data_IF_582965786900
#
_entry.id   IF_582965786900
#
_cell.length_a   1.000
_cell.length_b   1.000
_cell.length_c   1.000
_cell.angle_alpha   90.00
_cell.angle_beta   90.00
_cell.angle_gamma   90.00
#
_symmetry.space_group_name_H-M   'P 1'
#
loop_
_entity.id
_entity.type
_entity.pdbx_description
1 polymer ?
#
# COMPACT_ATOMS: atom_id res chain seq x y z
N UNK A 1 -4.00 36.71 59.02
CA UNK A 1 -1.94 36.99 58.44
C UNK A 1 -1.02 36.13 58.49
N UNK A 2 -2.44 34.75 58.67
CA UNK A 2 -1.37 33.69 58.74
C UNK A 2 -1.20 32.05 57.81
N UNK A 3 -1.74 32.39 56.37
CA UNK A 3 -1.06 31.60 54.95
C UNK A 3 -0.76 32.11 54.27
N UNK A 4 0.57 32.53 54.93
CA UNK A 4 1.51 33.39 53.41
C UNK A 4 2.93 33.17 53.50
N UNK A 5 3.00 32.06 54.18
CA UNK A 5 4.58 31.40 54.44
C UNK A 5 4.87 30.24 54.31
N UNK A 6 4.08 29.18 53.51
CA UNK A 6 3.84 27.84 52.92
C UNK A 6 4.52 27.48 51.42
N UNK A 7 4.47 28.50 50.74
CA UNK A 7 4.65 28.36 49.56
C UNK A 7 6.17 28.84 49.03
N UNK A 8 6.81 29.58 49.89
CA UNK A 8 8.48 29.63 49.73
C UNK A 8 9.60 29.11 50.10
N UNK A 9 9.06 27.81 50.16
CA UNK A 9 9.70 26.38 51.34
C UNK A 9 9.77 25.46 49.81
N UNK A 10 8.85 25.41 49.17
CA UNK A 10 8.91 24.37 48.27
C UNK A 10 9.88 24.66 47.19
N UNK A 11 10.22 25.93 46.83
CA UNK A 11 11.15 26.55 45.54
C UNK A 11 12.89 26.21 45.94
N UNK A 12 13.09 25.84 46.75
CA UNK A 12 14.35 25.65 47.12
C UNK A 12 14.93 24.45 47.51
N UNK A 13 14.90 23.29 47.22
CA UNK A 13 15.19 22.08 47.14
C UNK A 13 15.32 21.52 46.47
N UNK A 14 14.91 21.85 44.70
CA UNK A 14 14.92 21.15 43.49
C UNK A 14 16.11 22.07 42.61
N UNK A 15 16.81 22.83 43.23
CA UNK A 15 17.78 23.80 42.47
C UNK A 15 19.26 22.76 42.95
N UNK A 16 19.26 21.74 43.41
CA UNK A 16 20.39 21.47 44.18
C UNK A 16 20.76 19.92 43.51
N UNK A 17 20.47 19.67 42.26
CA UNK A 17 20.95 18.19 41.70
C UNK A 17 21.26 18.48 40.42
N UNK A 18 22.16 19.16 39.85
CA UNK A 18 22.34 19.78 38.57
C UNK A 18 23.70 20.07 38.79
N UNK A 19 24.83 19.32 39.05
CA UNK A 19 26.31 19.43 38.99
C UNK A 19 27.09 18.24 39.25
N UNK A 20 27.08 17.06 38.19
CA UNK A 20 28.12 16.46 37.77
C UNK A 20 27.82 15.17 37.25
N UNK A 21 27.59 15.28 35.92
CA UNK A 21 27.99 13.93 35.02
C UNK A 21 28.88 14.56 33.55
N UNK A 22 29.68 14.04 33.52
CA UNK A 22 30.94 14.28 32.78
C UNK A 22 29.86 14.43 30.91
N UNK A 23 31.05 15.00 30.10
CA UNK A 23 30.21 15.09 28.75
C UNK A 23 30.28 13.93 27.87
N UNK A 24 29.46 12.65 27.55
CA UNK A 24 29.29 11.78 27.39
C UNK A 24 28.66 12.61 25.68
N UNK A 25 29.33 12.14 24.40
CA UNK A 25 29.17 12.34 23.16
C UNK A 25 27.77 12.50 23.05
N UNK A 26 27.56 13.18 21.92
CA UNK A 26 25.92 13.12 21.25
C UNK A 26 25.51 11.92 20.57
N UNK A 27 25.41 10.89 21.55
CA UNK A 27 24.08 9.73 20.88
C UNK A 27 22.94 10.30 20.32
N UNK A 28 22.71 10.44 18.82
CA UNK A 28 21.86 10.39 17.94
C UNK A 28 20.41 9.47 19.33
N UNK A 29 19.15 10.18 19.99
CA UNK A 29 18.68 9.77 20.44
C UNK A 29 16.85 10.02 19.22
N UNK A 30 16.95 8.53 18.39
CA UNK A 30 15.95 8.32 17.56
C UNK A 30 14.63 8.81 18.79
N UNK A 31 14.17 9.68 18.30
CA UNK A 31 13.03 10.46 18.61
C UNK A 31 11.93 9.58 17.85
N UNK A 32 11.63 8.10 18.37
CA UNK A 32 10.43 7.20 17.69
C UNK A 32 9.41 6.71 18.48
N UNK A 33 9.22 7.21 19.92
CA UNK A 33 8.29 6.60 20.84
C UNK A 33 7.36 7.74 21.36
N UNK A 34 7.35 8.89 21.51
CA UNK A 34 6.70 9.98 21.84
C UNK A 34 5.73 10.66 21.17
N UNK A 35 5.19 10.11 19.19
CA UNK A 35 4.55 10.70 19.52
C UNK A 35 3.00 9.24 19.04
N UNK A 36 2.17 9.30 20.27
CA UNK A 36 1.18 8.91 20.00
C UNK A 36 -0.12 9.95 20.04
N UNK A 37 0.22 10.56 19.36
CA UNK A 37 -0.74 12.07 18.86
C UNK A 37 -2.11 11.03 18.06
N UNK A 38 -3.04 11.53 17.76
CA UNK A 38 -4.43 11.33 16.80
C UNK A 38 -3.76 11.96 14.82
N UNK A 39 -2.64 12.34 15.61
CA UNK A 39 -2.27 13.27 13.75
C UNK A 39 -0.35 11.66 13.70
N UNK A 40 -0.43 10.86 14.52
CA UNK A 40 1.42 10.40 14.40
C UNK A 40 0.73 9.16 13.69
N UNK A 41 -0.20 8.35 13.75
CA UNK A 41 -0.51 6.94 13.15
C UNK A 41 -0.40 6.84 11.82
N UNK A 42 -0.19 7.67 10.50
CA UNK A 42 -0.29 8.12 9.37
C UNK A 42 0.57 6.92 8.52
N UNK A 43 1.42 6.23 8.92
CA UNK A 43 2.07 5.29 8.27
C UNK A 43 2.14 3.99 8.52
N UNK A 44 0.54 3.45 9.52
CA UNK A 44 0.51 1.94 9.18
C UNK A 44 -1.01 1.92 8.29
N UNK A 45 -0.76 1.06 6.97
CA UNK A 45 -1.01 1.17 5.91
C UNK A 45 -2.25 0.19 6.46
N UNK A 46 -3.15 0.03 5.61
CA UNK A 46 -4.34 -1.04 5.65
C UNK A 46 -3.45 -2.01 4.92
N UNK A 47 -3.48 -3.63 5.64
CA UNK A 47 -2.69 -4.21 5.03
C UNK A 47 -2.89 -4.39 3.63
N UNK A 48 -2.18 -4.64 2.68
CA UNK A 48 -1.98 -4.47 0.93
C UNK A 48 -3.28 -6.04 0.86
N UNK A 49 -4.05 -6.25 0.64
CA UNK A 49 -4.90 -7.40 0.49
C UNK A 49 -3.84 -8.28 -0.61
N UNK A 50 -3.12 -9.20 0.10
CA UNK A 50 -2.07 -9.93 -0.70
C UNK A 50 -2.17 -9.90 -1.97
N UNK A 51 -0.89 -9.57 -2.51
CA UNK A 51 -0.70 -10.01 -3.92
C UNK A 51 -0.77 -11.06 -4.18
N UNK A 52 -1.97 -12.17 -4.21
CA UNK A 52 -2.30 -13.56 -5.00
C UNK A 52 -1.56 -12.99 -5.53
N UNK A 53 -0.32 -13.56 -5.87
CA UNK A 53 0.49 -14.62 -7.18
C UNK A 53 -0.79 -15.07 -8.15
N UNK A 54 -2.01 -14.25 -8.37
CA UNK A 54 -2.34 -15.08 -9.75
C UNK A 54 -1.85 -14.85 -10.78
N UNK A 55 -1.25 -15.95 -11.31
CA UNK A 55 -0.50 -16.18 -12.24
C UNK A 55 -1.54 -16.38 -13.20
N UNK A 56 -1.56 -14.82 -13.87
CA UNK A 56 -1.85 -14.50 -14.81
C UNK A 56 -1.94 -15.82 -16.08
N UNK A 57 -2.68 -16.32 -16.36
CA UNK A 57 -2.79 -17.44 -17.51
C UNK A 57 -1.68 -17.09 -18.58
N UNK A 58 -0.96 -17.22 -19.64
CA UNK A 58 -0.26 -16.91 -20.83
C UNK A 58 -1.28 -16.99 -21.86
N UNK A 59 -1.31 -16.38 -22.27
CA UNK A 59 -2.05 -15.26 -23.83
C UNK A 59 -1.59 -16.48 -24.95
N UNK A 60 -2.52 -16.91 -26.04
CA UNK A 60 -1.72 -17.60 -26.92
C UNK A 60 -0.70 -16.80 -27.74
N UNK A 61 -0.76 -15.40 -27.94
CA UNK A 61 -0.03 -14.65 -28.69
C UNK A 61 1.37 -14.48 -27.78
N UNK A 62 1.51 -14.39 -26.60
CA UNK A 62 2.13 -14.87 -25.69
C UNK A 62 3.34 -16.31 -25.41
N UNK A 63 2.35 -17.16 -25.55
CA UNK A 63 2.69 -18.49 -25.89
C UNK A 63 3.24 -18.84 -27.35
N UNK A 64 2.67 -17.84 -28.28
CA UNK A 64 3.43 -18.12 -29.86
C UNK A 64 4.90 -17.13 -29.61
N UNK A 65 5.20 -15.95 -29.00
CA UNK A 65 6.09 -15.84 -28.71
C UNK A 65 7.04 -16.29 -28.32
N UNK A 66 6.53 -17.05 -26.58
CA UNK A 66 7.41 -17.49 -26.25
C UNK A 66 8.50 -18.21 -27.04
N UNK A 67 7.46 -19.21 -27.57
CA UNK A 67 7.87 -20.60 -28.72
C UNK A 67 8.59 -19.98 -30.02
N UNK A 68 8.68 -18.93 -30.38
CA UNK A 68 9.67 -18.51 -31.25
C UNK A 68 11.28 -18.44 -30.90
N UNK A 69 10.89 -17.60 -29.64
CA UNK A 69 12.78 -17.78 -29.20
C UNK A 69 12.96 -18.68 -28.43
N UNK A 70 12.17 -19.62 -28.01
CA UNK A 70 12.29 -21.06 -27.14
C UNK A 70 12.71 -21.83 -28.22
N UNK A 71 12.59 -21.81 -29.42
CA UNK A 71 13.26 -22.52 -30.94
C UNK A 71 14.37 -22.19 -31.10
N UNK A 72 14.89 -21.11 -31.59
CA UNK A 72 16.22 -21.03 -31.39
C UNK A 72 16.83 -21.21 -30.58
N UNK A 73 16.78 -21.71 -29.19
CA UNK A 73 17.56 -22.12 -27.90
C UNK A 73 17.71 -23.57 -28.13
N UNK A 74 16.34 -24.19 -28.29
CA UNK A 74 15.87 -25.33 -28.63
C UNK A 74 15.39 -26.00 -29.37
N UNK A 75 15.52 -26.28 -30.53
CA UNK A 75 14.76 -26.38 -31.61
C UNK A 75 14.16 -28.12 -31.69
N UNK A 76 14.68 -28.94 -30.62
CA UNK A 76 13.88 -30.31 -31.21
C UNK A 76 12.93 -30.44 -30.21
N UNK A 77 13.15 -29.83 -28.74
CA UNK A 77 12.21 -29.68 -27.58
C UNK A 77 10.94 -28.75 -28.30
N UNK A 78 11.21 -27.53 -28.81
CA UNK A 78 9.97 -26.78 -29.25
C UNK A 78 9.54 -27.49 -30.09
N UNK A 79 10.13 -28.28 -31.11
CA UNK A 79 9.15 -29.37 -31.55
C UNK A 79 8.16 -30.25 -30.84
N UNK A 80 8.70 -31.17 -29.88
CA UNK A 80 7.93 -32.02 -29.25
C UNK A 80 6.96 -30.80 -28.34
N UNK A 81 7.07 -29.74 -27.83
CA UNK A 81 6.16 -28.90 -27.33
C UNK A 81 4.84 -28.73 -28.36
N UNK A 82 5.26 -27.90 -29.17
CA UNK A 82 4.41 -27.78 -30.50
C UNK A 82 3.56 -28.98 -30.90
N UNK A 83 3.82 -30.37 -30.52
CA UNK A 83 2.86 -31.60 -30.79
C UNK A 83 2.13 -31.34 -29.32
N UNK A 84 3.08 -31.59 -28.30
CA UNK A 84 2.20 -31.40 -26.86
C UNK A 84 1.25 -30.56 -26.95
N UNK A 85 1.15 -29.09 -27.28
CA UNK A 85 0.39 -27.92 -27.34
C UNK A 85 -1.38 -28.92 -28.41
N UNK A 86 -1.21 -29.61 -29.12
CA UNK A 86 -2.11 -29.97 -30.00
C UNK A 86 -3.24 -31.48 -29.07
N UNK A 87 -2.06 -32.22 -28.46
CA UNK A 87 -2.22 -33.68 -27.97
C UNK A 87 -2.89 -33.58 -26.29
N UNK A 88 -2.31 -32.42 -25.69
CA UNK A 88 -2.52 -32.49 -24.18
C UNK A 88 -2.03 -30.71 -24.02
N UNK A 89 -2.95 -29.66 -23.76
CA UNK A 89 -2.71 -28.60 -23.46
C UNK A 89 -2.53 -28.39 -22.04
N UNK A 90 -2.87 -29.04 -20.95
CA UNK A 90 -2.08 -28.73 -19.69
C UNK A 90 -0.88 -29.22 -19.61
N UNK A 91 -0.44 -30.52 -20.00
CA UNK A 91 0.95 -30.80 -20.22
C UNK A 91 2.04 -29.87 -20.87
N UNK A 92 1.41 -29.17 -21.68
CA UNK A 92 2.15 -28.52 -22.81
C UNK A 92 2.47 -27.20 -21.56
N UNK A 93 1.46 -26.74 -21.22
CA UNK A 93 1.74 -25.61 -20.35
C UNK A 93 2.92 -25.84 -19.26
N UNK A 94 2.78 -27.28 -18.29
CA UNK A 94 3.63 -27.68 -17.56
C UNK A 94 5.19 -27.68 -17.98
N UNK A 95 5.21 -28.29 -19.54
CA UNK A 95 6.37 -28.54 -19.65
C UNK A 95 6.75 -27.22 -20.05
N UNK A 96 6.35 -25.77 -20.95
CA UNK A 96 6.76 -25.01 -21.02
C UNK A 96 7.28 -24.07 -20.16
N UNK A 97 6.70 -23.89 -19.19
CA UNK A 97 7.20 -23.11 -17.74
C UNK A 97 8.34 -24.08 -17.16
N UNK A 98 8.77 -26.26 -17.13
CA UNK A 98 10.39 -26.15 -17.30
C UNK A 98 10.83 -26.08 -17.68
N UNK A 99 11.26 -25.57 -18.95
CA UNK A 99 12.09 -25.52 -20.38
C UNK A 99 12.07 -24.00 -20.82
N UNK A 100 10.99 -23.29 -20.59
CA UNK A 100 11.03 -22.06 -21.35
C UNK A 100 11.51 -20.91 -19.95
N UNK A 101 11.89 -21.21 -18.98
CA UNK A 101 12.48 -20.46 -17.59
C UNK A 101 12.78 -19.13 -18.16
N UNK A 102 13.94 -18.43 -19.02
CA UNK A 102 14.49 -17.75 -19.58
C UNK A 102 12.97 -16.45 -20.34
N UNK A 103 12.90 -17.23 -21.55
CA UNK A 103 11.50 -16.72 -22.10
C UNK A 103 10.42 -15.77 -21.22
N UNK A 104 9.93 -16.75 -20.29
CA UNK A 104 9.09 -16.57 -19.44
C UNK A 104 9.15 -15.65 -18.32
N UNK A 105 10.88 -15.72 -17.71
CA UNK A 105 10.85 -14.24 -17.14
C UNK A 105 11.28 -13.25 -18.08
N UNK A 106 11.52 -12.81 -18.89
CA UNK A 106 11.55 -12.01 -20.07
C UNK A 106 9.88 -11.59 -19.95
N UNK A 107 9.45 -12.35 -20.74
CA UNK A 107 7.57 -12.22 -20.44
C UNK A 107 7.19 -11.73 -19.24
N UNK A 108 7.43 -11.93 -17.92
CA UNK A 108 6.98 -11.60 -16.57
C UNK A 108 7.63 -10.03 -16.49
N UNK A 109 9.10 -9.44 -16.87
CA UNK A 109 9.66 -8.70 -16.55
C UNK A 109 9.21 -7.53 -17.47
N UNK A 110 8.63 -8.02 -18.90
CA UNK A 110 7.96 -6.90 -20.18
C UNK A 110 6.30 -6.41 -19.02
N UNK A 111 5.71 -7.52 -18.86
CA UNK A 111 4.43 -6.98 -18.35
C UNK A 111 4.25 -6.15 -17.43
N UNK A 112 5.57 -6.86 -15.99
CA UNK A 112 5.68 -5.46 -14.84
C UNK A 112 6.61 -4.47 -15.28
N UNK A 113 7.23 -4.03 -16.29
CA UNK A 113 7.93 -2.93 -17.06
C UNK A 113 6.01 -2.10 -17.72
N UNK A 114 5.31 -2.49 -18.15
CA UNK A 114 4.10 -2.42 -19.35
C UNK A 114 3.62 -2.01 -18.12
N UNK A 115 2.97 -2.75 -16.89
CA UNK A 115 2.02 -2.65 -15.77
C UNK A 115 2.38 -1.40 -15.35
N UNK A 116 3.99 -1.21 -15.07
CA UNK A 116 4.72 -0.26 -13.80
C UNK A 116 4.23 1.22 -14.80
N UNK A 117 4.58 1.27 -16.58
CA UNK A 117 4.34 2.37 -17.20
C UNK A 117 2.99 3.02 -16.90
N UNK A 118 2.43 1.90 -17.07
CA UNK A 118 0.80 2.09 -17.21
C UNK A 118 0.46 2.65 -15.88
N UNK A 119 0.67 2.43 -14.53
CA UNK A 119 0.41 3.11 -13.28
C UNK A 119 1.04 4.28 -13.10
N UNK A 120 2.55 4.53 -13.76
CA UNK A 120 2.70 5.91 -13.71
C UNK A 120 2.07 6.69 -14.87
N UNK A 121 1.78 6.21 -15.93
CA UNK A 121 1.03 7.53 -16.51
C UNK A 121 -0.49 7.53 -16.09
N UNK A 122 -1.20 6.72 -15.62
CA UNK A 122 -2.18 6.94 -15.27
C UNK A 122 -2.23 8.08 -13.58
N UNK A 123 -0.92 7.69 -12.41
CA UNK A 123 -0.92 8.69 -11.92
C UNK A 123 -0.38 9.70 -12.07
N UNK A 124 0.27 9.92 -13.17
CA UNK A 124 0.48 11.66 -13.72
C UNK A 124 -0.82 12.19 -13.81
N UNK A 125 -1.75 11.45 -14.86
CA UNK A 125 -3.14 11.76 -15.54
C UNK A 125 -3.43 12.40 -14.20
N UNK A 126 -4.26 11.35 -13.19
CA UNK A 126 -4.52 11.37 -11.91
C UNK A 126 -4.23 13.09 -10.81
N UNK A 127 -2.64 13.44 -10.87
CA UNK A 127 -2.06 13.96 -10.49
C UNK A 127 -2.48 15.47 -11.14
N UNK A 128 -2.25 15.19 -12.32
CA UNK A 128 -2.74 16.55 -13.49
C UNK A 128 -4.29 16.95 -12.95
N UNK A 129 -5.01 16.41 -13.11
CA UNK A 129 -6.37 16.49 -11.88
C UNK A 129 -6.87 17.05 -11.17
N UNK A 130 -5.63 16.85 -9.75
CA UNK A 130 -5.54 17.21 -8.41
C UNK A 130 -4.82 17.89 -8.19
N UNK A 131 -4.00 18.29 -8.86
CA UNK A 131 -2.70 18.70 -8.40
C UNK A 131 -1.87 19.32 -9.45
N UNK A 132 -2.62 20.31 -10.13
CA UNK A 132 -2.01 20.90 -11.10
C UNK A 132 -0.30 21.48 -11.02
N UNK A 133 -0.38 22.01 -9.98
CA UNK A 133 1.12 22.66 -9.75
C UNK A 133 2.22 21.80 -10.06
N UNK A 134 1.59 20.68 -8.90
CA UNK A 134 3.07 19.12 -8.75
C UNK A 134 3.24 18.87 -10.21
N UNK A 135 2.07 18.53 -10.95
CA UNK A 135 2.44 18.33 -12.61
C UNK A 135 3.08 19.61 -13.62
N UNK A 136 2.76 20.31 -13.29
CA UNK A 136 3.18 21.24 -13.73
C UNK A 136 5.05 21.17 -14.16
N UNK A 137 5.12 21.20 -12.30
CA UNK A 137 6.64 21.35 -11.99
C UNK A 137 7.40 20.04 -12.40
N UNK A 138 6.97 18.63 -12.05
CA UNK A 138 7.28 17.45 -12.96
C UNK A 138 7.52 17.78 -14.13
N UNK A 139 6.36 18.31 -15.29
CA UNK A 139 6.51 18.48 -16.61
C UNK A 139 7.49 19.44 -16.79
N UNK A 140 7.81 20.43 -16.32
CA UNK A 140 8.93 21.24 -16.33
C UNK A 140 10.26 20.29 -16.55
N UNK A 141 10.46 19.87 -14.68
CA UNK A 141 11.62 19.13 -14.90
C UNK A 141 12.31 17.67 -16.04
N UNK A 142 11.44 17.12 -16.32
CA UNK A 142 10.99 16.33 -17.08
C UNK A 142 12.34 16.80 -18.17
N UNK A 143 11.79 17.92 -18.78
CA UNK A 143 12.32 18.27 -19.84
C UNK A 143 14.15 18.79 -19.47
N UNK A 144 13.72 19.56 -18.42
CA UNK A 144 15.36 20.19 -18.12
C UNK A 144 16.38 19.57 -17.64
N UNK A 145 16.05 18.24 -16.27
CA UNK A 145 16.59 17.80 -15.98
C UNK A 145 16.29 15.90 -15.14
N UNK A 146 16.37 15.37 -15.97
CA UNK A 146 15.63 14.13 -15.67
C UNK A 146 16.22 13.43 -14.27
N UNK A 147 17.01 13.66 -13.75
CA UNK A 147 17.98 13.28 -12.33
C UNK A 147 17.06 14.00 -11.28
N UNK A 148 16.44 15.38 -11.47
CA UNK A 148 15.82 15.78 -11.08
C UNK A 148 14.30 15.93 -10.64
N UNK A 149 14.38 15.44 -11.63
CA UNK A 149 12.58 14.72 -12.23
C UNK A 149 12.60 13.61 -11.08
N UNK A 150 13.71 12.79 -11.50
CA UNK A 150 13.17 11.40 -10.66
C UNK A 150 13.19 11.50 -9.16
N UNK A 151 13.82 12.08 -8.36
CA UNK A 151 13.90 13.11 -7.29
C UNK A 151 12.57 13.53 -6.98
N UNK A 152 11.86 14.98 -7.24
CA UNK A 152 11.15 15.33 -7.12
C UNK A 152 10.28 14.00 -8.08
N UNK A 153 9.87 13.43 -8.48
CA UNK A 153 8.66 12.19 -8.98
C UNK A 153 8.20 11.33 -7.88
N UNK A 154 9.82 11.21 -7.44
CA UNK A 154 9.34 10.04 -5.64
C UNK A 154 8.74 10.78 -4.51
N UNK A 155 8.83 11.68 -4.50
CA UNK A 155 8.74 12.80 -3.22
C UNK A 155 7.16 13.26 -3.63
N UNK A 156 6.60 13.65 -4.99
CA UNK A 156 5.38 13.25 -5.15
C UNK A 156 4.49 11.92 -4.85
N UNK A 157 5.24 11.13 -5.87
CA UNK A 157 4.90 9.64 -5.38
C UNK A 157 4.39 9.35 -4.04
N UNK A 158 5.39 9.81 -3.30
CA UNK A 158 5.47 9.23 -1.43
C UNK A 158 4.04 10.17 -0.95
N UNK A 159 3.97 11.11 -1.30
CA UNK A 159 2.85 12.08 -0.53
C UNK A 159 1.44 11.71 -1.30
N UNK A 160 1.40 11.55 -2.47
CA UNK A 160 -0.14 11.22 -3.17
C UNK A 160 -0.35 10.03 -3.31
N UNK A 161 0.31 9.50 -3.43
CA UNK A 161 0.72 8.25 -4.37
C UNK A 161 -0.82 6.76 -3.84
N UNK A 162 -0.50 7.17 -2.70
CA UNK A 162 -1.13 5.97 -1.53
C UNK A 162 -2.78 6.64 -2.08
N UNK A 163 -2.92 8.28 -1.71
CA UNK A 163 -4.64 8.54 -2.31
C UNK A 163 -5.25 8.31 -4.04
N UNK A 164 -3.70 8.18 -4.59
CA UNK A 164 -3.91 7.69 -5.79
C UNK A 164 -4.62 6.12 -5.61
N UNK A 165 -4.48 4.97 -5.43
CA UNK A 165 -4.38 3.66 -4.90
C UNK A 165 -6.11 3.45 -4.45
N UNK A 166 -5.65 4.28 -2.85
CA UNK A 166 -7.25 4.64 -2.42
C UNK A 166 -8.52 4.98 -3.59
N UNK A 167 -8.13 6.02 -4.47
CA UNK A 167 -9.31 6.47 -5.32
C UNK A 167 -9.83 5.58 -5.80
N UNK A 168 -9.24 4.54 -6.63
CA UNK A 168 -9.57 2.93 -7.32
C UNK A 168 -10.52 2.20 -6.58
N UNK A 169 -10.27 2.07 -5.26
CA UNK A 169 -11.32 1.06 -4.61
C UNK A 169 -12.10 1.71 -3.60
N UNK A 170 -11.73 2.94 -3.12
CA UNK A 170 -12.76 3.71 -2.23
C UNK A 170 -12.69 5.49 -2.43
N UNK A 171 -13.33 5.68 -3.30
CA UNK A 171 -13.38 7.44 -3.52
C UNK A 171 -14.03 8.00 -2.70
N UNK A 172 -14.71 7.52 -1.36
CA UNK A 172 -15.25 8.41 -0.21
C UNK A 172 -14.00 8.61 0.32
N UNK A 173 -13.05 7.15 0.78
CA UNK A 173 -11.90 7.59 1.49
C UNK A 173 -10.69 8.90 1.20
N UNK A 174 -10.57 8.47 -0.35
CA UNK A 174 -9.66 9.23 -1.43
C UNK A 174 -9.77 10.81 -1.38
N UNK A 175 -11.08 11.03 -1.18
CA UNK A 175 -11.95 12.29 -0.97
C UNK A 175 -11.42 13.18 0.43
N UNK A 176 -11.74 12.12 1.29
CA UNK A 176 -11.37 12.86 2.90
C UNK A 176 -10.05 12.82 3.03
N UNK A 177 -9.25 12.21 2.07
CA UNK A 177 -7.38 12.42 2.13
C UNK A 177 -6.86 13.25 1.77
N UNK A 178 -7.60 13.37 0.12
CA UNK A 178 -7.41 14.93 -0.91
C UNK A 178 -7.81 16.26 0.27
N UNK A 179 -8.72 16.26 0.97
CA UNK A 179 -9.02 17.18 1.96
C UNK A 179 -7.78 17.61 3.32
N UNK A 180 -7.43 16.09 3.87
CA UNK A 180 -6.28 16.25 4.63
C UNK A 180 -5.53 16.82 3.96
N UNK A 181 -4.46 16.55 3.00
CA UNK A 181 -3.72 17.51 2.24
C UNK A 181 -3.64 18.86 1.57
N UNK A 182 -5.17 19.18 1.46
CA UNK A 182 -5.21 20.97 1.39
C UNK A 182 -4.86 21.61 2.93
N UNK A 183 -5.56 21.00 3.52
CA UNK A 183 -5.60 21.60 4.97
C UNK A 183 -4.15 21.49 5.27
N UNK A 184 -3.65 20.16 5.46
CA UNK A 184 -1.79 20.86 5.98
C UNK A 184 -0.97 21.75 5.05
N UNK A 185 -1.39 21.64 3.29
CA UNK A 185 -0.67 22.76 3.11
C UNK A 185 -0.73 24.38 3.53
N UNK A 186 -2.54 24.18 4.05
CA UNK A 186 -2.58 25.37 4.38
C UNK A 186 -2.10 25.86 5.66
N UNK A 187 -2.00 24.87 6.47
CA UNK A 187 -1.61 24.92 8.00
C UNK A 187 0.11 25.31 7.85
N UNK A 188 0.83 24.81 7.04
CA UNK A 188 2.20 24.84 6.76
C UNK A 188 2.69 25.94 6.19
N UNK A 189 1.80 26.77 5.65
CA UNK A 189 1.44 27.96 4.71
C UNK A 189 1.40 29.25 5.82
N UNK A 190 0.46 29.04 6.82
CA UNK A 190 -0.03 29.89 7.66
C UNK A 190 1.06 29.41 8.83
N UNK A 191 1.46 28.40 9.50
CA UNK A 191 3.04 28.47 10.35
C UNK A 191 4.17 29.37 9.65
N UNK A 192 4.35 29.45 8.57
CA UNK A 192 5.26 30.00 7.93
C UNK A 192 5.23 31.51 8.30
N UNK A 193 4.02 32.16 7.54
CA UNK A 193 4.05 33.67 7.89
C UNK A 193 3.65 33.75 9.11
N UNK A 194 3.44 33.30 10.05
CA UNK A 194 3.30 33.37 11.54
C UNK A 194 5.01 33.78 12.35
N UNK A 195 6.00 32.97 11.95
CA UNK A 195 6.96 33.01 12.18
C UNK A 195 7.70 34.36 11.81
N UNK A 196 7.57 34.66 10.35
CA UNK A 196 7.97 36.07 9.51
C UNK A 196 7.60 36.98 10.23
N UNK A 197 5.86 36.73 10.64
CA UNK A 197 5.20 38.08 10.89
C UNK A 197 5.82 39.46 12.17
N UNK A 198 6.05 40.01 12.38
CA UNK A 198 6.40 40.86 13.21
C UNK A 198 5.23 42.13 13.57
N UNK A 199 4.02 41.82 13.32
CA UNK A 199 2.83 42.60 13.17
C UNK A 199 2.06 41.89 14.55
N UNK A 200 2.21 42.40 16.14
CA UNK A 200 1.43 41.29 16.78
C UNK A 200 -0.26 41.38 16.64
N UNK A 201 -0.80 42.19 15.78
CA UNK A 201 -2.06 42.35 15.40
C UNK A 201 -2.61 41.38 14.31
N UNK A 202 -1.76 41.18 13.24
CA UNK A 202 -1.21 39.95 12.52
C UNK A 202 -1.30 38.99 12.42
N UNK A 203 -0.63 38.90 13.71
CA UNK A 203 -0.06 37.72 14.38
C UNK A 203 -1.33 37.11 14.83
N UNK A 204 -1.75 37.47 15.54
CA UNK A 204 -3.14 36.88 16.48
C UNK A 204 -4.44 36.36 15.19
N UNK A 205 -4.37 37.11 14.42
CA UNK A 205 -5.49 36.86 13.17
C UNK A 205 -4.92 35.92 12.30
N UNK A 206 -3.44 35.34 11.98
CA UNK A 206 -3.09 34.56 11.69
C UNK A 206 -3.02 33.05 12.93
N UNK A 207 -2.89 33.32 13.91
CA UNK A 207 -3.11 32.45 14.98
C UNK A 207 -4.49 31.87 14.89
N UNK A 208 -5.55 32.49 14.64
CA UNK A 208 -6.66 32.19 14.68
C UNK A 208 -7.88 31.38 13.64
N UNK A 209 -6.66 31.63 12.31
CA UNK A 209 -6.94 31.35 10.97
C UNK A 209 -6.31 29.53 11.03
N UNK A 210 -5.09 29.45 11.63
CA UNK A 210 -4.28 28.38 12.11
C UNK A 210 -5.62 27.36 13.47
N UNK A 211 -6.08 27.91 13.73
CA UNK A 211 -6.94 27.21 15.08
C UNK A 211 -7.88 27.07 13.93
N UNK A 212 -8.38 27.44 13.39
CA UNK A 212 -9.91 27.00 12.32
C UNK A 212 -9.20 25.81 11.43
N UNK A 213 -7.95 25.68 10.97
CA UNK A 213 -7.42 24.66 9.75
C UNK A 213 -7.18 23.39 10.43
N UNK A 214 -6.42 23.91 11.86
CA UNK A 214 -6.50 22.36 12.61
C UNK A 214 -7.61 21.93 13.15
N UNK A 215 -8.57 22.95 13.37
CA UNK A 215 -10.08 22.11 13.93
C UNK A 215 -10.33 21.39 12.69
N UNK A 216 -10.31 21.84 11.65
CA UNK A 216 -10.96 21.15 10.58
C UNK A 216 -10.45 19.77 10.11
N UNK A 217 -8.92 19.93 10.20
CA UNK A 217 -7.97 18.87 10.23
C UNK A 217 -8.45 17.65 11.07
N UNK A 218 -8.65 18.04 12.39
CA UNK A 218 -9.10 16.97 13.49
C UNK A 218 -10.42 16.51 12.51
N UNK A 219 -11.10 17.44 12.20
CA UNK A 219 -12.70 16.68 12.20
C UNK A 219 -12.44 15.44 10.39
N UNK A 220 -11.55 15.94 9.62
CA UNK A 220 -11.11 15.14 8.61
C UNK A 220 -10.60 13.59 9.06
N UNK A 221 -9.65 13.72 10.13
CA UNK A 221 -9.09 12.78 11.06
C UNK A 221 -9.80 11.82 11.38
N UNK A 222 -10.97 12.46 12.27
CA UNK A 222 -11.78 12.06 13.03
C UNK A 222 -12.94 10.54 11.58
N UNK A 223 -12.94 11.54 11.05
CA UNK A 223 -14.05 11.19 9.56
C UNK A 223 -12.95 9.20 8.99
N UNK A 224 -11.51 10.13 8.54
CA UNK A 224 -11.08 8.89 8.41
C UNK A 224 -11.25 7.42 9.32
N UNK A 225 -10.96 7.84 10.25
CA UNK A 225 -11.18 6.84 11.88
C UNK A 225 -12.81 6.20 11.56
N UNK A 226 -13.63 6.74 11.63
CA UNK A 226 -15.08 6.48 11.74
C UNK A 226 -15.15 5.43 10.12
N UNK A 227 -14.64 5.84 8.69
CA UNK A 227 -14.70 5.09 8.02
C UNK A 227 -13.72 3.97 7.76
N UNK A 228 -12.79 3.81 8.26
CA UNK A 228 -11.73 3.20 8.76
C UNK A 228 -12.98 1.47 9.49
N UNK A 229 -13.30 1.96 11.02
CA UNK A 229 -13.59 1.30 11.53
C UNK A 229 -15.06 0.39 11.12
N UNK A 230 -16.00 1.56 10.11
CA UNK A 230 -16.95 1.02 9.57
C UNK A 230 -16.20 -0.57 8.43
N UNK A 231 -15.02 0.27 7.66
CA UNK A 231 -14.69 -0.80 7.06
C UNK A 231 -14.16 -2.22 7.88
N UNK A 232 -13.79 -2.00 8.84
CA UNK A 232 -13.43 -3.03 9.82
C UNK A 232 -14.58 -3.75 10.50
N UNK A 233 -15.63 -3.07 10.63
CA UNK A 233 -16.81 -3.90 11.17
C UNK A 233 -17.81 -4.77 9.83
N UNK A 234 -17.30 -4.20 8.84
CA UNK A 234 -17.43 -4.97 7.26
C UNK A 234 -17.02 -6.17 7.01
N UNK A 235 -15.38 -6.62 7.05
CA UNK A 235 -14.94 -6.80 7.04
C UNK A 235 -15.00 -8.41 8.17
N UNK A 236 -14.99 -7.72 9.85
CA UNK A 236 -15.62 -8.89 10.35
C UNK A 236 -16.55 -10.09 10.23
N UNK A 237 -17.68 -8.78 9.69
CA UNK A 237 -18.93 -9.90 8.87
C UNK A 237 -18.75 -11.09 8.08
N UNK A 238 -17.79 -9.99 7.45
CA UNK A 238 -17.69 -11.33 5.86
C UNK A 238 -16.57 -12.59 6.68
N UNK A 239 -15.91 -12.20 7.40
CA UNK A 239 -15.04 -13.23 7.97
C UNK A 239 -15.96 -14.38 8.71
N UNK A 240 -17.18 -13.60 9.63
CA UNK A 240 -18.09 -14.64 10.44
C UNK A 240 -18.98 -15.46 9.28
N UNK A 241 -19.04 -14.82 8.14
CA UNK A 241 -19.95 -15.69 7.27
C UNK A 241 -19.26 -16.65 6.30
N UNK A 242 -17.53 -16.29 6.10
CA UNK A 242 -16.91 -17.28 5.70
C UNK A 242 -16.39 -18.59 6.74
N UNK A 243 -16.40 -18.14 8.21
CA UNK A 243 -16.42 -19.55 9.04
C UNK A 243 -17.16 -20.26 9.04
N UNK A 244 -18.83 -19.31 9.23
CA UNK A 244 -20.04 -20.24 9.28
C UNK A 244 -20.14 -21.50 7.91
N UNK A 245 -19.68 -21.15 6.54
CA UNK A 245 -19.31 -21.56 5.37
C UNK A 245 -18.60 -22.46 5.47
N UNK A 246 -17.62 -22.41 5.96
CA UNK A 246 -16.28 -23.22 5.76
C UNK A 246 -16.85 -24.47 7.16
N UNK A 247 -17.20 -23.98 8.27
CA UNK A 247 -17.43 -24.75 9.36
C UNK A 247 -19.12 -25.82 8.52
N UNK A 248 -20.09 -25.35 7.82
CA UNK A 248 -20.76 -26.61 7.57
C UNK A 248 -20.49 -27.08 6.16
N UNK A 249 -19.27 -26.76 5.70
CA UNK A 249 -18.48 -27.70 4.58
C UNK A 249 -17.93 -28.39 5.34
N UNK A 250 -17.87 -28.26 6.50
CA UNK A 250 -17.20 -29.71 7.51
C UNK A 250 -17.98 -30.59 8.00
N UNK A 251 -18.64 -30.22 8.01
CA UNK A 251 -20.40 -30.77 8.43
C UNK A 251 -20.57 -31.76 7.15
N UNK A 252 -20.91 -31.51 6.28
CA UNK A 252 -21.41 -32.02 5.27
C UNK A 252 -19.80 -32.83 4.26
N UNK A 253 -18.89 -32.83 4.78
CA UNK A 253 -17.85 -34.07 4.41
C UNK A 253 -17.81 -34.86 5.44
N UNK A 254 -18.25 -34.88 6.71
CA UNK A 254 -18.77 -35.36 8.45
C UNK A 254 -19.70 -36.77 7.82
N UNK A 255 -20.93 -36.14 7.03
CA UNK A 255 -21.68 -37.26 6.39
C UNK A 255 -21.31 -38.36 6.04
N UNK A 256 -21.76 -39.52 6.35
CA UNK A 256 -21.47 -40.98 6.08
C UNK A 256 -21.22 -41.17 4.87
N UNK A 257 -22.55 -40.64 4.26
CA UNK A 257 -22.91 -40.99 2.72
C UNK A 257 -22.03 -39.87 1.87
N UNK A 258 -21.95 -38.71 2.09
CA UNK A 258 -20.64 -38.01 1.84
C UNK A 258 -19.18 -38.29 1.24
N UNK A 259 -19.06 -38.91 2.69
CA UNK A 259 -17.59 -39.49 2.97
C UNK A 259 -17.54 -40.75 2.00
N UNK A 260 -18.68 -41.82 2.07
CA UNK A 260 -18.53 -42.86 1.09
C UNK A 260 -18.35 -42.52 -0.44
N UNK A 261 -19.08 -41.95 -0.89
CA UNK A 261 -19.18 -41.11 -2.24
C UNK A 261 -18.05 -40.41 -2.80
N UNK A 262 -16.91 -39.95 -1.55
CA UNK A 262 -16.26 -39.01 -2.09
C UNK A 262 -15.01 -40.04 -2.48
N UNK A 263 -14.67 -41.20 -1.05
CA UNK A 263 -13.95 -41.96 -1.14
C UNK A 263 -13.96 -43.40 -2.88
N UNK A 264 -15.50 -43.19 -2.95
CA UNK A 264 -15.35 -44.11 -4.27
C UNK A 264 -14.59 -43.41 -4.91
N UNK A 265 -15.51 -42.24 -5.19
CA UNK A 265 -14.54 -40.63 -6.42
C UNK A 265 -13.58 -40.77 -6.16
N UNK A 266 -12.96 -40.80 -5.05
CA UNK A 266 -10.99 -40.42 -5.46
C UNK A 266 -10.53 -41.80 -4.87
N UNK A 267 -10.80 -42.85 -5.05
CA UNK A 267 -10.95 -44.39 -5.83
C UNK A 267 -10.49 -44.54 -6.90
N UNK A 268 -11.77 -44.00 -7.76
CA UNK A 268 -12.07 -44.17 -9.27
C UNK A 268 -10.61 -43.36 -9.75
N UNK A 269 -10.90 -42.47 -9.87
CA UNK A 269 -9.57 -41.14 -10.04
C UNK A 269 -8.18 -41.64 -9.84
N UNK A 270 -7.64 -42.24 -8.89
CA UNK A 270 -6.43 -43.19 -8.47
C UNK A 270 -5.84 -44.23 -9.25
N UNK A 271 -7.54 -45.03 -9.80
CA UNK A 271 -7.37 -45.90 -10.52
C UNK A 271 -7.25 -45.69 -12.02
N UNK A 272 -7.72 -44.07 -12.56
CA UNK A 272 -8.01 -44.19 -13.84
C UNK A 272 -6.67 -43.47 -14.23
N UNK A 273 -5.50 -43.37 -13.69
CA UNK A 273 -4.47 -42.50 -13.63
C UNK A 273 -4.46 -40.89 -13.54
N UNK A 274 -5.56 -40.70 -13.77
CA UNK A 274 -5.81 -38.93 -14.14
C UNK A 274 -4.87 -37.88 -12.67
N UNK A 275 -3.86 -38.15 -12.82
CA UNK A 275 -2.48 -37.25 -12.02
C UNK A 275 -3.67 -36.10 -11.69
N UNK A 276 -4.05 -35.67 -10.37
CA UNK A 276 -4.30 -33.86 -9.97
C UNK A 276 -3.65 -33.47 -8.96
N UNK A 277 -3.49 -32.51 -9.61
CA UNK A 277 -2.26 -31.12 -8.70
C UNK A 277 -2.05 -31.37 -7.17
N UNK A 278 -2.89 -32.18 -6.49
CA UNK A 278 -2.46 -32.12 -4.84
C UNK A 278 -1.89 -33.20 -4.33
N UNK A 279 -1.16 -34.43 -5.19
CA UNK A 279 -0.48 -34.98 -5.20
C UNK A 279 0.79 -34.40 -5.74
#
# INVERSE_FOLDING_TARGET
MEKSRGIILALAIAAAILAAAPPCPAAEKNNNKDDQGIFAEDERGEERPGRGRGRDELTEDEINRIMVDFKKRNPEKAKELSDLRKKDPEKFREELRKHATEELEKLIDERSQKWRQERQAAFLEWLEKNFHDESRELARLKVADPNVYNKKYDLVSRKYYRIFEVSRRNPELAEVLLEDVKLQKRQDELVAKIKTTKNQEQNKKLTSDLEEVVALRYDVILRRRQMAYEWLLKRIEDLRNQLRDSHNEIIKYQDPKTKEENIKQRTKDLLEEKKRFWD
#
